data_IF_893420945694
#
_entry.id   IF_893420945694
#
_cell.length_a   1.000
_cell.length_b   1.000
_cell.length_c   1.000
_cell.angle_alpha   90.00
_cell.angle_beta   90.00
_cell.angle_gamma   90.00
#
_symmetry.space_group_name_H-M   'P 1'
#
loop_
_entity.id
_entity.type
_entity.pdbx_description
1 polymer ?
#
# COMPACT_ATOMS: atom_id res chain seq x y z
N UNK A 1 -25.05 -12.23 -6.91
CA UNK A 1 -24.37 -12.42 -6.54
C UNK A 1 -23.80 -11.37 -5.17
N UNK A 2 -23.57 -12.41 -4.03
CA UNK A 2 -23.06 -11.45 -2.77
C UNK A 2 -21.75 -10.88 -3.28
N UNK A 3 -21.82 -9.44 -2.66
CA UNK A 3 -20.23 -9.11 -2.47
C UNK A 3 -19.23 -9.76 -1.82
N UNK A 4 -18.38 -10.18 -2.56
CA UNK A 4 -17.55 -11.17 -1.68
C UNK A 4 -16.95 -10.17 -0.21
N UNK A 5 -17.71 -10.98 0.59
CA UNK A 5 -17.04 -10.11 1.54
C UNK A 5 -15.25 -9.90 2.14
N UNK A 6 -15.75 -9.06 2.05
CA UNK A 6 -13.70 -8.35 2.84
C UNK A 6 -13.82 -8.74 4.25
N UNK A 7 -14.62 -8.74 4.84
CA UNK A 7 -14.20 -9.29 6.54
C UNK A 7 -13.48 -9.90 7.01
N UNK A 8 -13.18 -11.12 6.31
CA UNK A 8 -11.94 -11.88 6.68
C UNK A 8 -10.36 -10.88 6.52
N UNK A 9 -10.53 -9.86 5.94
CA UNK A 9 -8.99 -8.99 5.90
C UNK A 9 -8.82 -7.83 7.05
N UNK A 10 -10.51 -7.48 7.47
CA UNK A 10 -11.04 -6.40 7.98
C UNK A 10 -11.87 -6.88 9.61
N UNK A 11 -11.40 -6.63 10.51
CA UNK A 11 -12.00 -6.44 11.61
C UNK A 11 -13.31 -5.79 11.65
N UNK A 12 -14.25 -6.32 11.83
CA UNK A 12 -15.90 -5.53 12.24
C UNK A 12 -15.48 -4.40 12.98
N UNK A 13 -15.02 -3.81 13.78
CA UNK A 13 -13.88 -3.03 15.10
C UNK A 13 -12.92 -3.26 14.57
N UNK A 14 -12.35 -2.32 13.81
CA UNK A 14 -10.36 -2.10 13.34
C UNK A 14 -9.92 -1.27 14.25
N UNK A 15 -9.19 -2.30 14.81
CA UNK A 15 -8.10 -1.44 16.27
C UNK A 15 -7.18 -0.38 15.49
N UNK A 16 -7.54 0.53 15.63
CA UNK A 16 -5.90 1.83 15.13
C UNK A 16 -5.59 2.34 16.12
N UNK A 17 -3.84 2.07 16.14
CA UNK A 17 -3.17 2.88 17.00
C UNK A 17 -2.84 4.04 16.93
N UNK A 18 -2.97 5.42 17.59
CA UNK A 18 -2.06 6.15 17.31
C UNK A 18 -1.26 6.86 18.24
N UNK A 19 -0.07 6.69 17.59
CA UNK A 19 1.51 7.65 18.74
C UNK A 19 1.60 8.75 18.30
N UNK A 20 1.34 9.44 19.50
CA UNK A 20 1.89 10.86 19.16
C UNK A 20 2.22 11.64 20.23
N UNK A 21 2.94 12.46 21.12
CA UNK A 21 3.31 13.09 22.06
C UNK A 21 2.26 13.89 22.69
N UNK A 22 1.43 14.68 21.95
CA UNK A 22 0.77 15.52 21.67
C UNK A 22 -0.79 14.90 22.35
N UNK A 23 -1.16 15.05 23.62
CA UNK A 23 -2.85 14.42 23.99
C UNK A 23 -3.55 15.25 22.80
N UNK A 24 -3.23 16.77 22.48
CA UNK A 24 -4.48 17.20 21.56
C UNK A 24 -4.91 16.73 20.14
N UNK A 25 -3.18 16.53 19.58
CA UNK A 25 -3.30 15.77 18.46
C UNK A 25 -3.76 14.51 18.24
N UNK A 26 -3.64 13.51 19.57
CA UNK A 26 -3.98 11.97 19.90
C UNK A 26 -5.84 12.34 19.38
N UNK A 27 -6.03 13.40 20.54
CA UNK A 27 -7.67 13.37 20.47
C UNK A 27 -7.71 13.78 19.42
N UNK A 28 -7.97 14.68 18.99
CA UNK A 28 -8.21 15.29 17.42
C UNK A 28 -8.38 13.79 16.43
N UNK A 29 -7.09 12.90 16.23
CA UNK A 29 -7.19 11.94 15.24
C UNK A 29 -7.78 11.33 15.88
N UNK A 30 -8.13 10.69 16.95
CA UNK A 30 -9.22 9.68 17.61
C UNK A 30 -10.64 10.35 17.33
N UNK A 31 -10.99 11.27 17.62
CA UNK A 31 -12.60 12.10 16.81
C UNK A 31 -12.80 11.76 15.37
N UNK A 32 -12.18 12.51 14.62
CA UNK A 32 -11.92 12.15 13.42
C UNK A 32 -12.11 10.59 12.65
N UNK A 33 -11.06 9.37 13.68
CA UNK A 33 -11.61 8.29 13.12
C UNK A 33 -12.60 7.91 12.94
N UNK A 34 -13.08 8.11 14.44
CA UNK A 34 -14.65 7.33 15.13
C UNK A 34 -15.37 7.93 14.15
N UNK A 35 -15.76 9.46 13.80
CA UNK A 35 -16.44 9.85 12.69
C UNK A 35 -16.24 9.37 11.40
N UNK A 36 -15.10 8.77 10.90
CA UNK A 36 -15.86 8.51 9.27
C UNK A 36 -15.04 6.85 9.60
N UNK A 37 -14.80 6.00 10.43
CA UNK A 37 -14.80 4.63 10.58
C UNK A 37 -15.58 4.19 11.42
N UNK A 38 -17.23 4.14 11.78
CA UNK A 38 -17.63 3.41 12.95
C UNK A 38 -17.39 2.84 12.92
N UNK A 39 -17.08 2.30 14.12
CA UNK A 39 -17.19 1.25 15.18
C UNK A 39 -15.14 0.79 15.48
N UNK A 40 -14.89 1.81 15.35
CA UNK A 40 -13.14 1.93 15.51
C UNK A 40 -12.93 1.80 16.79
N UNK A 41 -12.02 1.08 17.14
CA UNK A 41 -11.03 1.27 18.38
C UNK A 41 -9.89 1.98 18.29
N UNK A 42 -10.21 3.43 18.87
CA UNK A 42 -8.63 3.71 18.28
C UNK A 42 -7.81 4.02 20.03
N UNK A 43 -6.70 3.24 19.99
CA UNK A 43 -5.49 2.99 21.20
C UNK A 43 -4.92 4.19 20.86
N UNK A 44 -5.00 5.38 21.39
CA UNK A 44 -3.93 6.46 21.78
C UNK A 44 -2.66 6.26 23.13
N UNK A 45 -1.48 6.35 22.19
CA UNK A 45 -0.57 6.01 23.04
C UNK A 45 0.54 7.78 23.56
N UNK A 46 1.14 7.63 23.90
CA UNK A 46 1.66 9.29 23.93
C UNK A 46 3.29 8.74 23.50
N UNK A 47 3.85 7.90 23.55
CA UNK A 47 4.91 7.66 22.83
C UNK A 47 5.63 5.80 22.87
N UNK A 48 6.45 5.79 22.72
CA UNK A 48 7.21 4.09 22.22
C UNK A 48 6.85 2.98 23.25
N UNK A 49 6.65 3.66 24.94
CA UNK A 49 7.08 2.33 25.78
C UNK A 49 5.25 2.44 25.90
N UNK A 50 3.87 3.29 25.98
CA UNK A 50 2.62 3.13 25.72
C UNK A 50 2.55 2.23 24.83
N UNK A 51 2.79 2.37 23.16
CA UNK A 51 2.38 1.39 22.23
C UNK A 51 2.94 0.49 22.64
N UNK A 52 4.30 -0.36 23.33
CA UNK A 52 4.68 -1.44 23.41
C UNK A 52 3.56 -2.15 24.16
N UNK A 53 3.09 -1.33 25.00
CA UNK A 53 1.90 -1.95 26.20
C UNK A 53 0.96 -2.04 25.92
N UNK A 54 0.46 -1.63 24.28
CA UNK A 54 -0.83 -1.84 23.79
C UNK A 54 -1.09 -2.75 23.20
N UNK A 55 0.53 -2.69 22.20
CA UNK A 55 0.64 -4.14 21.37
C UNK A 55 0.77 -5.43 22.28
N UNK A 56 0.77 -5.70 23.45
CA UNK A 56 1.08 -6.80 24.61
C UNK A 56 -0.57 -7.03 25.02
N UNK A 57 -1.19 -6.30 24.87
CA UNK A 57 -2.68 -5.94 25.03
C UNK A 57 -3.49 -6.54 24.10
N UNK A 58 -2.91 -6.49 22.77
CA UNK A 58 -4.00 -7.43 22.20
C UNK A 58 -3.33 -6.97 20.27
N UNK A 59 -3.95 -7.60 19.14
CA UNK A 59 -3.27 -6.88 18.06
C UNK A 59 -4.06 -5.84 17.92
N UNK A 60 -3.51 -4.88 16.69
CA UNK A 60 -3.96 -3.65 16.37
C UNK A 60 -3.81 -3.70 14.71
N UNK A 61 -5.16 -3.38 13.94
CA UNK A 61 -5.00 -3.51 12.45
C UNK A 61 -4.46 -2.42 11.72
N UNK A 62 -3.90 -1.25 12.52
CA UNK A 62 -3.25 -0.25 11.65
C UNK A 62 -2.48 0.54 13.02
N UNK A 63 -1.40 1.11 12.80
CA UNK A 63 -0.27 2.42 13.72
C UNK A 63 -0.38 3.36 12.87
N UNK A 64 -0.42 4.74 13.30
CA UNK A 64 -0.27 5.63 12.92
C UNK A 64 0.70 5.99 13.95
N UNK A 65 2.27 6.72 13.67
CA UNK A 65 2.98 7.22 14.30
C UNK A 65 3.63 8.90 13.95
N UNK A 66 4.13 9.33 14.98
CA UNK A 66 5.03 10.49 14.83
C UNK A 66 6.40 10.16 14.45
N UNK A 67 7.31 10.56 13.87
CA UNK A 67 8.67 10.70 13.56
C UNK A 67 9.44 10.50 14.29
N UNK A 68 9.04 11.80 15.59
CA UNK A 68 10.15 11.98 16.62
C UNK A 68 8.42 12.06 18.02
N UNK A 69 8.94 11.63 18.75
CA UNK A 69 8.24 10.90 20.27
C UNK A 69 9.36 11.45 21.21
N UNK A 70 8.94 11.91 22.82
CA UNK A 70 9.48 11.80 23.50
C UNK A 70 10.34 11.14 23.96
N UNK A 71 10.27 9.67 24.28
CA UNK A 71 11.13 8.92 24.26
C UNK A 71 11.43 7.59 23.46
N UNK A 72 11.29 8.17 22.32
CA UNK A 72 12.44 7.44 21.05
C UNK A 72 11.47 7.99 19.66
N UNK A 73 11.86 7.15 18.61
CA UNK A 73 11.65 7.48 17.26
C UNK A 73 10.73 6.59 17.02
N UNK A 74 9.59 7.11 15.77
CA UNK A 74 8.61 6.26 15.24
C UNK A 74 8.98 5.23 14.55
N UNK A 75 10.52 5.61 13.99
CA UNK A 75 11.15 4.43 13.39
C UNK A 75 11.45 3.05 13.87
N UNK A 76 11.95 3.59 15.05
CA UNK A 76 12.10 2.28 16.25
C UNK A 76 11.05 1.74 16.66
N UNK A 77 10.12 2.75 16.69
CA UNK A 77 8.68 2.08 17.16
C UNK A 77 7.91 0.61 15.73
N UNK A 78 8.33 1.40 14.77
CA UNK A 78 7.54 0.66 13.73
C UNK A 78 8.70 -0.88 13.60
N UNK A 79 9.75 -1.13 13.71
CA UNK A 79 10.68 -2.40 14.24
C UNK A 79 9.96 -2.39 14.93
N UNK A 80 9.43 -2.35 16.25
CA UNK A 80 9.04 -3.28 17.56
C UNK A 80 7.87 -3.92 16.97
N UNK A 81 6.91 -2.62 16.15
CA UNK A 81 5.54 -4.18 15.31
C UNK A 81 6.29 -4.67 14.87
N UNK A 82 7.07 -4.21 13.89
CA UNK A 82 6.97 -5.72 12.88
C UNK A 82 7.40 -7.06 13.80
N UNK A 83 8.40 -6.73 14.59
CA UNK A 83 8.96 -7.88 15.94
C UNK A 83 7.54 -8.81 17.06
N UNK A 84 7.03 -7.78 16.95
CA UNK A 84 5.50 -8.16 18.03
C UNK A 84 5.16 -9.35 16.91
N UNK A 85 4.62 -10.39 17.74
CA UNK A 85 4.13 -11.47 17.45
C UNK A 85 2.71 -11.20 16.98
N UNK A 86 2.68 -12.23 15.53
CA UNK A 86 1.38 -11.85 15.13
C UNK A 86 0.75 -10.14 14.84
N UNK A 87 1.95 -9.35 14.77
CA UNK A 87 1.67 -8.17 14.26
C UNK A 87 2.47 -7.89 12.78
N UNK A 88 3.68 -8.43 12.26
CA UNK A 88 4.58 -8.48 11.10
C UNK A 88 4.27 -7.51 9.80
N UNK A 89 2.49 -7.90 9.77
CA UNK A 89 2.12 -7.33 8.34
C UNK A 89 1.13 -6.28 8.45
N UNK A 90 1.22 -5.46 9.86
CA UNK A 90 -0.09 -4.37 10.38
C UNK A 90 0.43 -3.26 9.16
N UNK A 91 0.20 -2.61 8.97
CA UNK A 91 0.64 -1.14 7.95
C UNK A 91 0.93 -0.23 9.51
N UNK A 92 2.26 -0.08 9.30
CA UNK A 92 2.57 1.40 10.11
C UNK A 92 2.83 2.73 8.72
N UNK A 93 2.45 4.02 9.71
CA UNK A 93 2.32 4.95 8.75
C UNK A 93 2.94 5.92 9.81
N UNK A 94 3.87 6.25 9.18
CA UNK A 94 4.71 7.57 9.96
C UNK A 94 4.08 8.89 9.44
N UNK A 95 3.53 9.95 10.34
CA UNK A 95 2.99 11.00 10.59
C UNK A 95 4.20 11.92 10.36
N UNK A 96 4.28 12.73 9.68
CA UNK A 96 5.41 14.26 9.73
C UNK A 96 5.32 15.24 8.86
N UNK A 97 5.74 16.27 9.57
CA UNK A 97 5.56 17.55 9.13
C UNK A 97 6.47 17.75 7.85
N UNK A 98 7.92 17.04 7.51
CA UNK A 98 8.53 16.89 6.53
C UNK A 98 8.68 15.49 5.44
N UNK A 99 7.24 15.19 5.79
CA UNK A 99 6.89 14.15 5.06
C UNK A 99 7.00 13.84 3.31
N UNK A 100 6.92 15.15 2.84
CA UNK A 100 7.40 15.45 1.64
C UNK A 100 9.23 15.40 1.35
N UNK A 101 9.78 15.60 2.24
CA UNK A 101 11.30 15.77 1.96
C UNK A 101 12.02 14.10 2.57
N UNK A 102 10.92 13.41 3.39
CA UNK A 102 11.31 12.28 3.67
C UNK A 102 10.51 11.30 2.36
N UNK A 103 9.48 11.78 1.60
CA UNK A 103 8.90 11.08 0.35
C UNK A 103 9.73 11.40 -0.80
N UNK A 104 10.59 12.24 -1.15
CA UNK A 104 11.55 12.57 -1.81
C UNK A 104 12.98 11.85 -1.30
N UNK A 105 13.70 11.91 -0.23
CA UNK A 105 14.90 10.94 -0.26
C UNK A 105 14.57 9.88 0.39
N UNK A 106 12.99 9.44 0.44
CA UNK A 106 12.22 7.78 0.43
C UNK A 106 13.43 7.45 1.51
N UNK A 107 13.87 7.30 2.99
CA UNK A 107 14.26 7.04 3.76
C UNK A 107 13.18 5.59 4.22
N UNK A 108 12.82 4.27 2.91
CA UNK A 108 11.99 3.53 3.42
C UNK A 108 12.72 2.54 4.12
N UNK A 109 12.33 3.03 5.64
CA UNK A 109 12.55 1.81 6.59
C UNK A 109 11.71 0.43 6.38
N UNK A 110 12.24 -0.69 6.01
CA UNK A 110 11.67 -1.95 5.75
C UNK A 110 10.46 -2.22 6.90
N UNK A 111 10.73 -1.19 8.08
CA UNK A 111 9.36 -1.24 8.71
C UNK A 111 7.87 -0.76 8.89
N UNK A 112 8.59 0.47 7.69
CA UNK A 112 6.88 1.73 7.29
C UNK A 112 6.56 1.26 6.18
N UNK A 113 5.41 1.27 6.37
CA UNK A 113 4.46 0.73 6.10
C UNK A 113 3.92 1.85 4.37
N UNK A 114 3.96 2.95 4.77
CA UNK A 114 3.76 4.70 4.46
C UNK A 114 4.08 5.66 5.31
N UNK A 115 4.41 7.10 4.36
CA UNK A 115 4.41 8.12 5.06
C UNK A 115 3.08 9.27 5.21
N UNK A 116 2.55 9.88 6.04
CA UNK A 116 1.57 10.98 5.66
C UNK A 116 1.88 12.44 6.15
N UNK A 117 1.72 13.12 5.19
CA UNK A 117 1.89 14.74 5.57
C UNK A 117 1.48 15.18 5.90
N UNK A 118 1.65 15.66 7.29
CA UNK A 118 1.00 16.49 8.51
C UNK A 118 -0.04 17.35 8.20
N UNK A 119 0.35 18.44 6.72
CA UNK A 119 0.41 19.56 6.67
C UNK A 119 -1.16 19.65 6.08
N UNK A 120 -1.48 18.05 5.72
CA UNK A 120 -2.86 17.58 4.46
C UNK A 120 -3.82 17.78 5.69
N UNK A 121 -3.99 17.30 6.97
CA UNK A 121 -4.72 17.99 7.82
C UNK A 121 -5.00 16.04 8.72
N UNK A 122 -6.08 16.29 10.00
CA UNK A 122 -6.37 15.05 10.18
C UNK A 122 -7.51 14.46 9.89
N UNK A 123 -8.12 15.07 8.90
CA UNK A 123 -9.23 14.27 8.08
C UNK A 123 -8.87 13.68 6.97
N UNK A 124 -8.00 14.28 5.92
CA UNK A 124 -7.04 13.59 5.07
C UNK A 124 -5.97 12.39 5.44
N UNK A 125 -6.12 12.33 6.58
CA UNK A 125 -5.51 11.27 7.77
C UNK A 125 -6.14 10.10 8.13
N UNK A 126 -7.35 10.59 8.14
CA UNK A 126 -8.54 9.67 8.38
C UNK A 126 -8.69 9.05 7.40
N UNK A 127 -8.80 9.88 6.24
CA UNK A 127 -9.18 9.13 4.88
C UNK A 127 -8.09 8.12 4.46
N UNK A 128 -6.54 8.81 4.39
CA UNK A 128 -5.93 7.71 4.12
C UNK A 128 -6.10 6.12 5.00
N UNK A 129 -6.11 6.49 6.17
CA UNK A 129 -6.23 5.10 7.32
C UNK A 129 -7.04 4.02 6.67
N UNK A 130 -8.27 4.85 6.82
CA UNK A 130 -9.70 4.55 5.92
C UNK A 130 -9.62 4.06 4.79
N UNK A 131 -8.53 4.14 4.42
CA UNK A 131 -8.05 3.44 2.63
C UNK A 131 -7.52 2.14 2.97
N UNK A 132 -6.95 1.83 4.43
CA UNK A 132 -6.02 0.49 4.53
C UNK A 132 -6.98 0.10 5.44
N UNK A 133 -7.60 0.44 6.10
CA UNK A 133 -8.28 -0.41 6.84
C UNK A 133 -9.75 -1.06 6.82
N UNK A 134 -10.34 -0.19 5.76
CA UNK A 134 -11.41 -0.47 5.11
C UNK A 134 -11.74 -0.17 3.53
N UNK A 135 -10.61 -1.07 2.82
CA UNK A 135 -10.68 -0.48 1.34
C UNK A 135 -11.34 -0.90 0.42
N UNK A 136 -11.96 0.38 -0.15
CA UNK A 136 -13.39 -0.28 -0.94
C UNK A 136 -12.88 -1.08 -2.09
N UNK A 137 -13.79 -2.59 -2.18
CA UNK A 137 -13.65 -3.07 -3.38
C UNK A 137 -13.61 -2.50 -4.54
N UNK A 138 -13.15 -2.68 -5.53
CA UNK A 138 -12.73 -2.56 -6.72
C UNK A 138 -13.00 -4.00 -8.20
N UNK A 139 -14.42 -3.83 -7.94
CA UNK A 139 -14.27 -5.35 -8.63
C UNK A 139 -14.45 -5.02 -10.39
N UNK A 140 -13.65 -5.95 -11.29
CA UNK A 140 -13.27 -6.22 -12.41
C UNK A 140 -12.73 -5.13 -12.66
N UNK A 141 -11.55 -4.71 -11.57
CA UNK A 141 -10.52 -3.48 -11.83
C UNK A 141 -9.44 -4.66 -12.62
N UNK A 142 -8.62 -4.51 -13.50
CA UNK A 142 -7.63 -5.57 -13.93
C UNK A 142 -6.12 -5.21 -13.68
N UNK A 143 -5.54 -6.16 -13.29
CA UNK A 143 -3.85 -6.30 -12.57
C UNK A 143 -3.20 -6.99 -13.96
N UNK A 144 -2.26 -6.45 -14.25
CA UNK A 144 -1.47 -6.85 -15.22
C UNK A 144 -0.48 -7.74 -14.14
N UNK A 145 -0.19 -9.07 -14.05
CA UNK A 145 1.05 -9.19 -12.72
C UNK A 145 1.91 -10.17 -13.85
N UNK A 146 2.92 -9.75 -13.75
CA UNK A 146 4.43 -9.74 -14.03
C UNK A 146 5.50 -10.85 -12.67
N UNK A 147 5.22 -12.03 -13.08
CA UNK A 147 6.09 -13.50 -12.59
C UNK A 147 6.60 -14.07 -13.06
N UNK A 148 7.36 -14.89 -13.04
CA UNK A 148 8.11 -15.95 -14.05
C UNK A 148 7.59 -17.27 -13.16
N UNK A 149 7.50 -17.51 -11.87
CA UNK A 149 6.88 -18.54 -11.05
C UNK A 149 5.77 -18.57 -11.12
N UNK A 150 5.11 -20.11 -11.96
CA UNK A 150 4.07 -20.35 -11.92
C UNK A 150 3.36 -20.53 -10.66
N UNK A 151 3.97 -21.06 -9.76
CA UNK A 151 3.59 -21.11 -8.26
C UNK A 151 3.54 -20.31 -7.81
N UNK A 152 4.22 -18.59 -7.55
CA UNK A 152 3.57 -18.09 -7.07
C UNK A 152 2.86 -17.20 -7.64
N UNK A 153 2.79 -17.26 -9.05
CA UNK A 153 1.71 -16.60 -9.92
C UNK A 153 0.03 -17.19 -9.47
N UNK A 154 0.48 -18.37 -9.44
CA UNK A 154 -0.75 -19.28 -9.29
C UNK A 154 -1.35 -18.62 -7.79
N UNK A 155 -1.16 -18.35 -6.79
CA UNK A 155 -0.96 -18.16 -5.15
C UNK A 155 -1.58 -17.13 -5.23
N UNK A 156 -0.83 -15.85 -5.97
CA UNK A 156 -1.08 -14.47 -5.80
C UNK A 156 -2.56 -13.88 -6.51
N UNK A 157 -2.58 -14.87 -7.78
CA UNK A 157 -3.65 -14.44 -8.63
C UNK A 157 -5.10 -15.13 -7.77
N UNK A 158 -4.99 -16.04 -7.16
CA UNK A 158 -6.27 -16.35 -6.31
C UNK A 158 -6.22 -15.26 -5.24
N UNK A 159 -5.69 -14.92 -4.26
CA UNK A 159 -5.32 -13.99 -3.36
C UNK A 159 -6.70 -12.73 -4.64
N UNK A 160 -5.81 -12.40 -4.75
CA UNK A 160 -6.14 -11.20 -5.88
C UNK A 160 -7.91 -11.32 -6.50
N UNK A 161 -8.46 -12.31 -6.99
CA UNK A 161 -9.41 -12.78 -7.47
C UNK A 161 -10.04 -12.89 -6.47
N UNK A 162 -10.03 -13.65 -5.37
CA UNK A 162 -11.03 -13.51 -4.20
C UNK A 162 -11.80 -12.16 -4.10
N UNK A 163 -11.31 -10.99 -3.89
CA UNK A 163 -11.50 -9.85 -3.77
C UNK A 163 -11.84 -9.27 -5.44
N UNK A 164 -12.37 -10.20 -6.24
CA UNK A 164 -13.14 -9.80 -7.54
C UNK A 164 -12.19 -8.95 -8.77
N UNK A 165 -10.74 -8.90 -8.48
CA UNK A 165 -9.56 -8.48 -9.34
C UNK A 165 -9.43 -9.33 -10.19
N UNK A 166 -9.94 -8.59 -11.53
CA UNK A 166 -9.25 -9.39 -12.88
C UNK A 166 -7.64 -9.38 -12.96
N UNK A 167 -6.96 -10.58 -12.89
CA UNK A 167 -5.75 -10.97 -13.31
C UNK A 167 -5.43 -11.42 -14.39
N UNK A 168 -4.52 -10.36 -15.43
CA UNK A 168 -3.94 -10.93 -16.23
C UNK A 168 -2.80 -11.14 -15.94
N UNK A 169 -1.78 -12.56 -15.87
CA UNK A 169 -0.42 -12.91 -15.66
C UNK A 169 0.07 -12.92 -16.88
N UNK A 170 1.31 -12.58 -16.71
CA UNK A 170 2.39 -12.55 -18.23
C UNK A 170 3.96 -13.47 -17.49
N UNK A 171 4.57 -14.00 -17.92
CA UNK A 171 5.90 -14.57 -17.43
C UNK A 171 7.10 -13.69 -17.67
N UNK A 172 7.13 -12.92 -18.57
CA UNK A 172 8.14 -12.18 -18.75
C UNK A 172 7.63 -10.37 -18.63
N UNK A 173 8.10 -9.48 -18.58
CA UNK A 173 8.69 -8.01 -19.09
C UNK A 173 8.00 -7.61 -20.46
N UNK A 174 8.44 -8.47 -21.18
CA UNK A 174 8.36 -8.14 -23.00
C UNK A 174 6.64 -8.80 -23.29
N UNK A 175 6.58 -9.61 -22.87
CA UNK A 175 4.43 -9.92 -22.12
C UNK A 175 4.09 -8.86 -21.90
N UNK A 176 4.64 -8.03 -21.01
CA UNK A 176 3.56 -7.24 -20.07
C UNK A 176 3.91 -5.79 -21.37
N UNK A 177 5.11 -5.45 -21.81
CA UNK A 177 4.79 -4.62 -23.15
C UNK A 177 4.15 -4.68 -23.95
N UNK A 178 4.47 -5.98 -24.86
CA UNK A 178 3.06 -6.23 -25.82
C UNK A 178 1.72 -6.30 -25.27
N UNK A 179 1.42 -6.45 -24.06
CA UNK A 179 -0.20 -6.25 -23.83
C UNK A 179 -0.08 -4.78 -24.03
N UNK A 180 1.00 -3.92 -23.28
CA UNK A 180 0.54 -2.61 -22.85
C UNK A 180 0.36 -1.79 -24.29
N UNK A 181 0.83 -2.15 -25.19
CA UNK A 181 1.37 -1.44 -26.48
C UNK A 181 0.22 -1.96 -27.27
N UNK A 182 -0.46 -2.94 -26.84
CA UNK A 182 -1.50 -3.16 -27.69
C UNK A 182 -3.10 -2.22 -26.68
N UNK A 183 -2.46 -2.05 -25.84
CA UNK A 183 -4.01 -0.65 -25.25
C UNK A 183 -3.56 0.02 -25.78
N UNK A 184 -2.54 0.12 -25.75
CA UNK A 184 -1.96 2.01 -25.96
C UNK A 184 -2.52 2.17 -27.43
N UNK A 185 -2.70 1.32 -28.17
CA UNK A 185 -2.85 1.25 -30.13
C UNK A 185 -4.05 1.32 -29.87
N UNK A 186 -5.24 1.08 -28.90
CA UNK A 186 -6.60 0.38 -29.02
C UNK A 186 -7.06 -0.82 -29.71
N UNK A 187 -6.14 -1.90 -29.76
CA UNK A 187 -5.76 -3.17 -30.33
C UNK A 187 -6.66 -4.64 -29.33
N UNK A 188 -6.73 -3.97 -28.48
CA UNK A 188 -7.76 -4.45 -27.32
C UNK A 188 -8.68 -3.59 -26.55
N UNK A 189 -9.26 -3.88 -26.35
CA UNK A 189 -11.06 -3.74 -25.43
C UNK A 189 -10.12 -3.94 -23.29
N UNK A 190 -9.27 -4.06 -23.44
CA UNK A 190 -8.65 -4.58 -22.02
C UNK A 190 -8.09 -3.25 -21.46
N UNK A 191 -8.51 -2.79 -20.97
CA UNK A 191 -7.78 -1.85 -19.43
C UNK A 191 -7.36 -2.30 -18.82
N UNK A 192 -5.84 -1.88 -18.15
CA UNK A 192 -4.88 -2.27 -17.25
C UNK A 192 -5.11 -1.47 -16.33
N UNK A 193 -5.43 -1.35 -15.72
CA UNK A 193 -5.77 -0.69 -14.17
C UNK A 193 -4.56 -0.42 -13.01
N UNK A 194 -4.01 -1.65 -12.89
CA UNK A 194 -2.61 -1.56 -11.86
C UNK A 194 -1.89 -2.84 -12.23
N UNK A 195 -0.35 -2.65 -12.41
CA UNK A 195 0.93 -3.59 -12.72
C UNK A 195 1.10 -4.36 -11.37
N UNK A 196 1.37 -5.29 -11.24
CA UNK A 196 1.89 -6.10 -10.29
C UNK A 196 2.89 -6.83 -10.55
N UNK A 197 4.38 -6.26 -10.34
CA UNK A 197 5.73 -7.16 -11.13
C UNK A 197 6.75 -7.53 -10.06
N UNK A 198 6.85 -8.63 -10.36
CA UNK A 198 8.13 -8.95 -9.66
C UNK A 198 9.70 -8.18 -9.98
N UNK A 199 10.61 -8.10 -9.22
CA UNK A 199 11.95 -7.47 -8.90
C UNK A 199 12.68 -8.26 -9.75
N UNK A 200 12.41 -9.82 -9.61
CA UNK A 200 13.40 -10.70 -10.27
C UNK A 200 12.19 -11.69 -11.12
N UNK A 201 13.12 -11.14 -12.43
CA UNK A 201 12.09 -12.08 -13.54
C UNK A 201 13.25 -12.97 -14.53
N UNK A 202 12.41 -13.86 -15.25
CA UNK A 202 13.29 -14.36 -16.11
C UNK A 202 13.52 -13.79 -17.33
N UNK A 203 14.84 -13.65 -17.97
CA UNK A 203 14.99 -13.10 -19.20
C UNK A 203 16.17 -12.09 -19.18
N UNK A 204 16.50 -10.83 -19.86
CA UNK A 204 17.38 -9.67 -19.89
C UNK A 204 16.82 -8.36 -19.27
N UNK A 205 15.43 -8.87 -18.94
CA UNK A 205 14.69 -7.45 -18.42
C UNK A 205 13.93 -8.14 -16.77
N UNK A 206 14.33 -6.75 -15.86
CA UNK A 206 13.59 -6.89 -14.78
C UNK A 206 12.14 -6.22 -14.26
N UNK A 207 11.75 -6.39 -13.62
CA UNK A 207 10.74 -5.68 -12.91
C UNK A 207 10.98 -3.89 -12.59
N UNK A 208 12.21 -3.63 -12.14
CA UNK A 208 12.84 -2.70 -12.58
C UNK A 208 12.47 -1.64 -13.91
N UNK A 209 12.96 -2.34 -15.18
CA UNK A 209 12.75 -2.20 -16.25
C UNK A 209 11.64 -2.15 -16.76
N UNK A 210 10.47 -3.05 -15.77
CA UNK A 210 8.60 -2.77 -16.08
C UNK A 210 8.45 -1.44 -15.74
N UNK A 211 9.12 -1.23 -14.77
CA UNK A 211 8.89 0.40 -14.01
C UNK A 211 9.03 1.53 -14.92
N UNK A 212 10.62 1.35 -15.33
CA UNK A 212 11.37 2.67 -15.56
C UNK A 212 10.01 2.80 -17.31
N UNK A 213 10.25 1.42 -18.18
CA UNK A 213 9.67 2.06 -18.86
C UNK A 213 8.13 2.02 -19.15
N UNK A 214 7.11 1.41 -18.32
CA UNK A 214 6.16 1.96 -18.05
C UNK A 214 5.97 3.82 -18.02
N UNK A 215 6.82 4.54 -17.46
CA UNK A 215 7.22 5.78 -17.45
C UNK A 215 8.13 6.86 -18.02
N UNK A 216 8.54 6.09 -18.65
CA UNK A 216 9.39 6.99 -19.94
C UNK A 216 9.20 6.61 -21.21
N UNK A 217 8.79 4.85 -21.61
CA UNK A 217 8.46 4.90 -23.00
C UNK A 217 6.99 5.29 -23.25
N UNK A 218 6.22 5.00 -22.36
CA UNK A 218 4.51 4.19 -22.34
C UNK A 218 4.14 6.24 -21.76
N UNK A 219 4.94 7.12 -21.28
CA UNK A 219 4.56 8.45 -20.61
C UNK A 219 3.25 7.98 -19.70
N UNK A 220 3.09 7.00 -18.78
CA UNK A 220 2.41 6.72 -17.93
C UNK A 220 2.86 7.17 -16.27
N UNK A 221 2.00 8.30 -15.57
CA UNK A 221 2.21 8.66 -14.62
C UNK A 221 1.66 7.75 -13.63
N UNK A 222 2.17 8.08 -12.24
CA UNK A 222 1.72 7.04 -11.14
C UNK A 222 0.03 7.04 -10.69
N UNK A 223 -0.37 8.22 -11.49
CA UNK A 223 -1.84 8.20 -11.40
C UNK A 223 -2.41 7.43 -12.46
N UNK A 224 -1.79 7.09 -13.80
CA UNK A 224 -2.58 6.87 -14.78
C UNK A 224 -2.35 5.55 -14.93
N UNK A 225 -1.36 4.82 -14.37
CA UNK A 225 -1.31 3.24 -14.24
C UNK A 225 0.21 3.22 -12.95
N UNK A 226 -0.90 3.00 -12.01
CA UNK A 226 -0.06 2.70 -10.74
C UNK A 226 0.91 1.07 -10.87
N UNK A 227 2.10 1.45 -10.38
CA UNK A 227 2.88 -0.24 -10.50
C UNK A 227 3.05 -0.33 -9.41
N UNK A 228 2.95 -1.89 -8.52
CA UNK A 228 3.73 -2.28 -6.98
C UNK A 228 4.69 -2.76 -7.99
N UNK A 229 5.65 -3.23 -6.81
CA UNK A 229 6.52 -4.37 -6.86
C UNK A 229 6.98 -4.97 -6.05
N UNK A 230 6.69 -6.39 -6.18
CA UNK A 230 7.14 -7.53 -5.49
C UNK A 230 8.57 -7.78 -4.85
N UNK A 231 9.60 -7.59 -4.15
CA UNK A 231 10.29 -7.66 -3.72
C UNK A 231 10.69 -8.93 -2.61
N UNK A 232 11.94 -9.50 -2.73
CA UNK A 232 12.47 -10.38 -1.26
C UNK A 232 14.00 -9.70 -0.72
N UNK A 233 13.91 -8.87 -1.54
CA UNK A 233 15.38 -7.94 -1.12
C UNK A 233 14.82 -6.83 0.32
N UNK A 234 15.58 -6.58 1.69
CA UNK A 234 14.75 -6.09 2.87
C UNK A 234 15.97 -4.92 2.30
N UNK A 235 16.99 -4.63 1.49
CA UNK A 235 17.96 -3.68 1.74
C UNK A 235 17.14 -2.24 1.39
N UNK A 236 17.21 -1.28 2.39
CA UNK A 236 16.60 -0.22 2.47
C UNK A 236 17.29 1.04 1.01
N UNK A 237 18.02 0.62 0.63
CA UNK A 237 18.95 0.89 -0.53
C UNK A 237 17.98 0.90 -1.76
N UNK A 238 18.18 -0.64 -2.54
CA UNK A 238 17.63 -1.19 -3.39
C UNK A 238 16.17 -1.09 -3.56
N UNK A 239 15.24 -1.45 -1.86
CA UNK A 239 13.79 -0.68 -2.34
C UNK A 239 13.91 0.93 -2.59
N UNK A 240 14.42 1.92 -2.11
CA UNK A 240 14.23 3.10 -2.60
C UNK A 240 14.94 3.28 -3.72
N UNK A 241 15.88 2.39 -4.49
CA UNK A 241 15.88 2.61 -5.97
C UNK A 241 14.59 2.62 -6.66
N UNK A 242 13.93 1.30 -6.56
CA UNK A 242 12.84 1.13 -7.36
C UNK A 242 11.77 2.03 -6.90
N UNK A 243 11.89 2.80 -6.39
CA UNK A 243 10.26 3.41 -6.51
C UNK A 243 10.97 5.43 -6.99
N UNK A 244 12.19 5.28 -6.73
CA UNK A 244 12.80 6.19 -7.95
C UNK A 244 13.04 6.31 -9.10
N UNK A 245 12.82 5.11 -9.22
CA UNK A 245 12.33 4.39 -11.02
C UNK A 245 11.09 4.42 -11.06
N UNK A 246 10.34 5.05 -10.47
CA UNK A 246 8.99 5.20 -10.22
C UNK A 246 7.95 4.17 -10.14
N UNK A 247 8.11 3.24 -9.06
CA UNK A 247 7.48 2.29 -8.32
C UNK A 247 5.86 3.11 -7.85
N UNK A 248 5.06 2.82 -7.43
CA UNK A 248 4.08 3.66 -6.77
C UNK A 248 4.49 2.62 -5.04
N UNK A 249 4.40 1.52 -5.07
CA UNK A 249 4.68 1.04 -3.61
C UNK A 249 5.05 -0.49 -3.71
N UNK A 250 5.95 -0.99 -2.77
CA UNK A 250 6.47 -1.89 -2.83
C UNK A 250 5.59 -3.03 -1.70
N UNK A 251 5.97 -4.88 -2.18
CA UNK A 251 5.23 -5.84 -1.20
C UNK A 251 6.03 -6.85 -0.90
N UNK A 252 6.56 -6.88 0.09
CA UNK A 252 7.61 -7.84 0.40
C UNK A 252 7.42 -8.92 0.41
N UNK A 253 8.15 -9.79 0.00
CA UNK A 253 8.00 -11.40 -0.07
C UNK A 253 8.31 -11.74 1.44
N UNK A 254 8.18 -12.94 2.29
CA UNK A 254 7.08 -13.54 1.66
C UNK A 254 5.67 -12.66 1.51
N UNK A 255 4.33 -12.90 0.44
CA UNK A 255 3.37 -12.34 0.02
C UNK A 255 2.49 -12.25 1.19
N UNK A 256 1.77 -11.63 2.13
CA UNK A 256 0.91 -11.44 2.92
C UNK A 256 -0.56 -11.32 2.18
N UNK A 257 -1.78 -11.88 2.11
CA UNK A 257 -2.78 -11.59 1.21
C UNK A 257 -3.32 -10.18 1.87
N UNK A 258 -3.29 -10.04 3.11
CA UNK A 258 -3.64 -8.81 3.50
C UNK A 258 -3.22 -7.54 2.90
N UNK A 259 -2.04 -7.51 2.99
CA UNK A 259 -0.91 -6.68 3.09
C UNK A 259 -1.22 -6.08 1.60
N UNK A 260 -1.27 -7.04 0.59
CA UNK A 260 -1.28 -7.40 -1.04
C UNK A 260 -2.38 -6.97 -1.43
N UNK A 261 -3.87 -7.27 -0.80
CA UNK A 261 -4.96 -6.57 -1.28
C UNK A 261 -5.00 -5.45 -1.11
N UNK A 262 -4.73 -4.63 0.32
CA UNK A 262 -5.13 -3.26 0.47
C UNK A 262 -4.08 -2.56 0.00
N UNK A 263 -2.93 -2.76 -0.58
CA UNK A 263 -2.25 -1.92 -1.42
C UNK A 263 -2.52 -2.03 -2.61
N UNK A 264 -2.86 -3.03 -3.20
CA UNK A 264 -3.10 -2.87 -4.68
C UNK A 264 -5.01 -2.41 -4.71
N UNK A 265 -5.93 -2.47 -3.99
CA UNK A 265 -6.93 -1.11 -3.73
C UNK A 265 -6.78 -0.20 -3.33
N UNK A 266 -5.98 0.06 -2.48
CA UNK A 266 -5.24 1.86 -2.60
C UNK A 266 -4.93 2.46 -3.16
N UNK A 267 -3.95 1.99 -4.32
CA UNK A 267 -3.40 2.40 -5.36
C UNK A 267 -4.70 2.74 -6.77
N UNK A 268 -5.06 1.74 -6.98
CA UNK A 268 -6.77 1.46 -7.61
C UNK A 268 -7.35 2.43 -7.35
N UNK A 269 -7.63 2.85 -5.85
CA UNK A 269 -9.05 3.69 -5.81
C UNK A 269 -8.54 5.04 -5.96
N UNK A 270 -6.77 5.54 -5.75
CA UNK A 270 -6.06 6.58 -6.11
C UNK A 270 -6.12 7.18 -7.90
N UNK A 271 -5.96 6.27 -8.14
CA UNK A 271 -5.31 6.09 -9.98
C UNK A 271 -7.38 6.76 -10.08
N UNK A 272 -8.28 6.13 -10.10
CA UNK A 272 -9.47 6.55 -9.88
C UNK A 272 -9.98 8.17 -9.57
N UNK A 273 -9.00 8.56 -8.59
CA UNK A 273 -10.16 9.81 -8.33
C UNK A 273 -8.86 10.42 -8.93
N UNK A 274 -8.34 10.13 -9.48
CA UNK A 274 -6.80 11.12 -10.36
C UNK A 274 -7.52 11.36 -11.97
N UNK A 275 -8.39 9.98 -12.31
CA UNK A 275 -8.98 10.54 -13.28
C UNK A 275 -9.83 11.53 -14.04
N UNK A 276 -9.77 11.98 -14.75
CA UNK A 276 -11.68 13.22 -14.93
C UNK A 276 -12.19 11.95 -15.28
N UNK A 277 -13.46 13.21 -14.63
CA UNK A 277 -14.70 12.72 -14.32
C UNK A 277 -15.12 12.10 -15.61
N UNK A 278 -15.27 11.19 -16.48
CA UNK A 278 -15.67 10.95 -17.59
C UNK A 278 -17.48 12.19 -17.85
N UNK A 279 -16.93 12.97 -18.84
CA UNK A 279 -17.68 13.74 -19.02
C UNK A 279 -19.29 12.88 -19.70
N UNK A 280 -20.11 13.23 -18.69
CA UNK A 280 -21.75 12.33 -19.42
C UNK A 280 -21.64 13.28 -20.75
N UNK A 281 -21.63 12.73 -21.71
CA UNK A 281 -22.25 12.92 -23.16
C UNK A 281 -23.42 12.55 -23.70
#
# INVERSE_FOLDING_TARGET
>A
MPATDLRHLISDAPRVMVVDGSRLVRKLIADVLQRELPGVEVVGCAGVEDARRALQAGPVDLVTTALALSDGDGLALARSVREASGQAYVPVIVVSGDAQQHLVERRFNEYVTDYFDKALGHEALAAFVRGYVQPEPMPGATVLYVEDSRVVAEATKRMLERHQLHVVHVLTAEDAFSLLTAESLGRTSRHVDLVLTDVTLKGELSGRDVVERIRIDFAYGKRRLPVLVMTGDSNPHNQSELLRAGANDLVQKPIEERLLVTKVLFQLRLARLAAPAASVA
#
